data_IF_912806388575
#
_entry.id   IF_912806388575
#
_cell.length_a   1.000
_cell.length_b   1.000
_cell.length_c   1.000
_cell.angle_alpha   90.00
_cell.angle_beta   90.00
_cell.angle_gamma   90.00
#
_symmetry.space_group_name_H-M   'P 1'
#
loop_
_entity.id
_entity.type
_entity.pdbx_description
1 polymer ?
#
# COMPACT_ATOMS: atom_id res chain seq x y z
N UNK A 1 -18.05 -6.03 -8.56
CA UNK A 1 -18.64 -5.02 -7.25
C UNK A 1 -19.54 -4.05 -8.28
N UNK A 2 -21.06 -3.98 -7.78
CA UNK A 2 -21.88 -2.94 -8.72
C UNK A 2 -21.41 -1.64 -8.52
N UNK A 3 -22.04 -0.55 -9.37
CA UNK A 3 -21.61 0.76 -10.10
C UNK A 3 -22.44 1.41 -8.22
N UNK A 4 -21.16 2.44 -7.10
CA UNK A 4 -21.80 2.73 -6.02
C UNK A 4 -22.77 4.37 -6.33
N UNK A 5 -23.54 4.10 -6.16
CA UNK A 5 -24.02 5.05 -6.56
C UNK A 5 -24.01 6.26 -5.73
N UNK A 6 -24.34 6.55 -4.30
CA UNK A 6 -23.27 7.20 -3.28
C UNK A 6 -21.83 7.02 -3.49
N UNK A 7 -21.12 7.55 -4.33
CA UNK A 7 -19.89 7.17 -4.54
C UNK A 7 -19.20 8.56 -2.95
N UNK A 8 -19.57 9.42 -3.21
CA UNK A 8 -19.35 10.54 -2.60
C UNK A 8 -18.28 10.44 -0.96
N UNK A 9 -19.93 9.38 -0.16
CA UNK A 9 -19.76 9.32 0.86
C UNK A 9 -18.44 7.86 1.27
N UNK A 10 -17.90 7.51 -0.18
CA UNK A 10 -16.87 6.10 0.29
C UNK A 10 -15.96 6.84 -0.26
N UNK A 11 -15.44 7.44 -0.44
CA UNK A 11 -14.41 8.74 -1.09
C UNK A 11 -12.95 8.92 0.13
N UNK A 12 -12.15 8.27 -0.03
CA UNK A 12 -10.79 7.94 1.10
C UNK A 12 -10.29 9.88 1.11
N UNK A 13 -10.61 10.48 0.34
CA UNK A 13 -10.57 11.75 0.25
C UNK A 13 -10.76 12.95 1.80
N UNK A 14 -12.24 12.14 1.80
CA UNK A 14 -13.05 12.85 2.99
C UNK A 14 -12.69 12.82 4.50
N UNK A 15 -11.96 11.99 4.47
CA UNK A 15 -11.50 11.66 5.67
C UNK A 15 -9.52 12.48 5.69
N UNK A 16 -9.63 13.14 4.60
CA UNK A 16 -7.89 13.47 4.45
C UNK A 16 -7.94 15.25 4.96
N UNK A 17 -6.95 15.89 5.39
CA UNK A 17 -7.27 16.95 6.03
C UNK A 17 -7.31 17.88 4.53
N UNK A 18 -8.34 18.68 4.48
CA UNK A 18 -9.37 19.78 3.70
C UNK A 18 -8.03 21.01 3.39
N UNK A 19 -7.70 21.55 4.32
CA UNK A 19 -6.35 22.53 4.12
C UNK A 19 -5.22 22.01 2.96
N UNK A 20 -4.85 20.59 3.05
CA UNK A 20 -4.21 20.40 1.57
C UNK A 20 -4.38 19.97 0.28
N UNK A 21 -5.72 19.89 0.18
CA UNK A 21 -6.63 19.17 -1.17
C UNK A 21 -6.90 20.17 -1.64
N UNK A 22 -6.51 21.72 -1.65
CA UNK A 22 -6.98 22.83 -2.41
C UNK A 22 -5.93 23.68 -2.94
N UNK A 23 -4.57 23.15 -3.46
CA UNK A 23 -3.65 23.47 -3.42
C UNK A 23 -3.27 23.40 -5.36
N UNK A 24 -2.54 24.81 -5.76
CA UNK A 24 -2.47 24.87 -7.56
C UNK A 24 -1.58 23.96 -7.52
N UNK A 25 -1.20 23.63 -9.03
CA UNK A 25 0.10 23.86 -9.46
C UNK A 25 0.57 22.32 -8.56
N UNK A 26 2.11 22.20 -9.12
CA UNK A 26 2.84 20.82 -8.17
C UNK A 26 2.64 20.62 -7.09
N UNK A 27 2.00 21.13 -6.46
CA UNK A 27 0.94 20.34 -4.90
C UNK A 27 0.12 19.25 -4.88
N UNK A 28 -0.55 19.43 -6.47
CA UNK A 28 -1.85 18.36 -6.66
C UNK A 28 -1.61 17.29 -6.83
N UNK A 29 -0.07 16.86 -7.02
CA UNK A 29 0.52 15.26 -7.07
C UNK A 29 0.55 14.71 -5.70
N UNK A 30 0.39 15.34 -4.61
CA UNK A 30 0.43 14.72 -3.42
C UNK A 30 -1.18 14.58 -3.21
N UNK A 31 -1.96 15.08 -3.91
CA UNK A 31 -3.51 14.85 -3.88
C UNK A 31 -3.53 13.38 -4.65
N UNK A 32 -2.92 13.55 -5.58
CA UNK A 32 -3.46 11.80 -6.28
C UNK A 32 -3.18 11.05 -5.96
N UNK A 33 -1.93 10.66 -4.76
CA UNK A 33 -1.76 9.83 -3.66
C UNK A 33 -2.72 8.88 -3.14
N UNK A 34 -3.82 9.89 -2.51
CA UNK A 34 -4.77 9.75 -2.14
C UNK A 34 -6.17 8.63 -2.63
N UNK A 35 -6.09 9.05 -4.08
CA UNK A 35 -6.92 8.51 -5.30
C UNK A 35 -6.09 6.89 -5.20
N UNK A 36 -5.02 6.57 -5.27
CA UNK A 36 -4.28 5.25 -5.98
C UNK A 36 -5.16 4.22 -5.38
N UNK A 37 -5.52 4.38 -4.05
CA UNK A 37 -6.32 3.08 -3.08
C UNK A 37 -8.17 3.24 -2.94
N UNK A 38 -8.26 4.60 -3.64
CA UNK A 38 -9.75 4.85 -3.07
C UNK A 38 -10.81 4.00 -4.25
N UNK A 39 -11.99 3.28 -3.22
CA UNK A 39 -12.75 2.38 -3.64
C UNK A 39 -13.29 2.58 -4.72
N UNK A 40 -13.87 4.34 -4.59
CA UNK A 40 -14.59 5.05 -5.43
C UNK A 40 -14.08 5.52 -6.64
N UNK A 41 -12.83 5.59 -7.07
CA UNK A 41 -11.49 6.04 -7.77
C UNK A 41 -12.77 6.07 -9.45
N UNK A 42 -13.03 5.37 -9.78
CA UNK A 42 -13.93 5.10 -11.28
C UNK A 42 -15.46 5.99 -11.08
N UNK A 43 -16.23 6.29 -10.40
CA UNK A 43 -17.05 6.91 -9.68
C UNK A 43 -17.16 8.13 -9.75
N UNK A 44 -15.88 8.26 -8.76
CA UNK A 44 -15.50 9.77 -9.36
C UNK A 44 -14.99 10.82 -10.52
N UNK A 45 -13.94 9.48 -11.04
CA UNK A 45 -13.89 9.86 -12.43
C UNK A 45 -14.88 10.56 -13.51
N UNK A 46 -15.68 9.44 -13.57
CA UNK A 46 -17.13 9.22 -14.15
C UNK A 46 -17.50 10.45 -13.99
N UNK A 47 -17.77 10.74 -13.14
CA UNK A 47 -18.54 12.08 -12.57
C UNK A 47 -17.65 13.25 -12.95
N UNK A 48 -16.77 13.77 -12.79
CA UNK A 48 -15.98 14.47 -13.56
C UNK A 48 -15.63 14.90 -14.53
N UNK A 49 -16.04 13.86 -15.67
CA UNK A 49 -15.81 13.95 -16.73
C UNK A 49 -17.14 14.43 -17.56
N UNK A 50 -18.01 13.62 -16.66
CA UNK A 50 -19.39 14.16 -16.97
C UNK A 50 -20.17 15.60 -17.41
N UNK A 51 -19.62 15.36 -15.70
CA UNK A 51 -20.48 17.13 -15.57
C UNK A 51 -18.86 18.63 -15.83
N UNK A 52 -17.96 17.73 -16.44
CA UNK A 52 -17.11 18.78 -16.79
C UNK A 52 -16.05 19.75 -16.11
N UNK A 53 -16.02 18.95 -14.34
CA UNK A 53 -15.63 19.88 -13.23
C UNK A 53 -13.85 20.20 -13.47
N UNK A 54 -14.03 21.59 -13.65
CA UNK A 54 -13.06 22.66 -13.93
C UNK A 54 -12.10 22.13 -12.87
N UNK A 55 -12.05 22.11 -11.51
CA UNK A 55 -10.99 22.49 -10.55
C UNK A 55 -11.02 21.09 -10.11
N UNK A 56 -9.47 21.15 -9.29
CA UNK A 56 -9.07 19.85 -8.52
C UNK A 56 -8.78 18.56 -9.04
N UNK A 57 -8.40 17.63 -8.31
CA UNK A 57 -7.95 16.04 -8.84
C UNK A 57 -9.07 15.35 -8.69
N UNK A 58 -9.53 14.23 -9.30
CA UNK A 58 -10.65 13.46 -9.42
C UNK A 58 -10.44 12.30 -10.05
N UNK A 59 -10.85 11.12 -9.23
CA UNK A 59 -10.36 9.80 -9.70
C UNK A 59 -8.66 9.57 -10.31
N UNK A 60 -7.70 9.97 -9.18
CA UNK A 60 -6.83 10.75 -9.39
C UNK A 60 -5.93 11.53 -10.68
N UNK A 61 -6.96 11.82 -11.42
CA UNK A 61 -6.55 12.67 -12.62
C UNK A 61 -7.01 14.42 -12.50
N UNK A 62 -5.41 15.13 -12.83
CA UNK A 62 -5.87 16.58 -12.55
C UNK A 62 -6.68 17.17 -14.00
N UNK A 63 -6.88 18.27 -13.66
CA UNK A 63 -8.04 19.29 -14.63
C UNK A 63 -6.95 19.26 -16.04
N UNK A 64 -6.36 19.36 -16.09
CA UNK A 64 -5.48 19.46 -17.74
C UNK A 64 -5.26 18.03 -18.01
N UNK A 65 -5.58 16.33 -17.66
CA UNK A 65 -5.47 15.67 -17.56
C UNK A 65 -6.49 15.04 -18.19
N UNK A 66 -7.54 15.64 -17.61
CA UNK A 66 -9.13 15.19 -17.58
C UNK A 66 -9.44 16.28 -19.06
N UNK A 67 -9.12 17.27 -19.19
CA UNK A 67 -9.16 17.85 -20.61
C UNK A 67 -8.66 17.62 -21.29
N UNK A 68 -7.48 17.00 -21.40
CA UNK A 68 -7.04 15.97 -22.75
C UNK A 68 -7.38 15.05 -22.98
N UNK A 69 -8.04 14.30 -21.62
CA UNK A 69 -8.74 12.87 -22.22
C UNK A 69 -10.33 13.57 -23.26
N UNK A 70 -10.78 13.86 -22.95
CA UNK A 70 -12.06 15.03 -23.28
C UNK A 70 -11.99 15.81 -24.34
N UNK A 71 -10.32 15.88 -24.89
CA UNK A 71 -10.23 16.75 -26.29
C UNK A 71 -10.30 14.96 -27.11
N UNK A 72 -9.26 13.99 -27.01
CA UNK A 72 -9.12 13.17 -27.30
C UNK A 72 -10.30 11.91 -27.40
N UNK A 73 -11.63 12.08 -26.83
CA UNK A 73 -12.38 11.47 -27.10
C UNK A 73 -13.83 12.02 -27.09
N UNK A 74 -13.98 13.25 -27.87
CA UNK A 74 -15.25 14.03 -28.01
C UNK A 74 -16.65 13.04 -28.53
N UNK A 75 -16.34 12.03 -28.88
CA UNK A 75 -17.81 11.16 -29.31
C UNK A 75 -18.35 10.54 -28.22
N UNK A 76 -17.60 10.75 -26.79
CA UNK A 76 -18.02 9.81 -25.37
C UNK A 76 -19.35 10.78 -24.94
N UNK A 77 -20.16 10.52 -24.75
CA UNK A 77 -21.54 10.63 -24.38
C UNK A 77 -21.88 11.16 -23.05
N UNK A 78 -21.46 9.78 -22.46
CA UNK A 78 -21.30 8.93 -21.26
C UNK A 78 -19.78 8.43 -20.58
N UNK A 79 -19.39 9.19 -19.72
CA UNK A 79 -18.39 8.52 -19.46
C UNK A 79 -18.47 7.60 -18.02
N UNK A 80 -19.95 7.69 -17.57
CA UNK A 80 -20.27 7.20 -16.22
C UNK A 80 -20.43 5.47 -17.45
N UNK A 81 -21.06 5.51 -18.28
CA UNK A 81 -21.15 3.81 -19.25
C UNK A 81 -20.28 3.49 -19.79
N UNK A 82 -19.55 4.56 -19.85
CA UNK A 82 -18.26 4.01 -21.01
C UNK A 82 -17.51 2.77 -19.62
N UNK A 83 -16.89 3.71 -18.30
CA UNK A 83 -16.34 3.59 -17.68
C UNK A 83 -16.66 2.57 -16.70
N UNK A 84 -18.30 2.25 -17.06
CA UNK A 84 -18.87 1.14 -16.13
C UNK A 84 -18.39 0.08 -17.02
N UNK A 85 -18.53 -0.33 -18.38
CA UNK A 85 -18.64 -1.17 -19.20
C UNK A 85 -17.23 -1.67 -19.26
N UNK A 86 -16.52 -0.78 -19.35
CA UNK A 86 -15.03 -0.93 -19.45
C UNK A 86 -14.38 -1.94 -17.75
N UNK A 87 -15.00 -1.72 -16.59
CA UNK A 87 -14.52 -2.32 -15.42
C UNK A 87 -15.20 -3.53 -15.82
N UNK A 88 -16.59 -3.92 -15.93
CA UNK A 88 -17.48 -4.96 -15.78
C UNK A 88 -16.46 -5.96 -16.79
N UNK A 89 -16.17 -5.22 -18.28
CA UNK A 89 -15.38 -6.27 -19.00
C UNK A 89 -13.89 -6.62 -18.82
N UNK A 90 -13.49 -5.60 -17.73
CA UNK A 90 -12.01 -6.68 -16.94
C UNK A 90 -12.78 -7.22 -16.16
N UNK A 91 -13.43 -6.75 -15.30
CA UNK A 91 -14.10 -7.99 -13.93
C UNK A 91 -13.67 -9.26 -14.69
N UNK A 92 -14.92 -9.30 -15.65
CA UNK A 92 -14.59 -10.45 -16.66
C UNK A 92 -13.56 -11.37 -17.27
N UNK A 93 -13.09 -10.65 -17.52
CA UNK A 93 -11.60 -10.92 -18.43
C UNK A 93 -10.70 -11.43 -17.27
N UNK A 94 -10.64 -10.72 -16.21
CA UNK A 94 -9.37 -11.37 -15.35
C UNK A 94 -10.46 -12.53 -14.01
N UNK A 95 -11.15 -13.06 -14.58
CA UNK A 95 -11.88 -13.96 -13.38
C UNK A 95 -12.34 -13.39 -12.50
N UNK A 96 -12.32 -12.13 -12.08
CA UNK A 96 -12.73 -11.52 -11.08
C UNK A 96 -14.26 -11.76 -10.83
N UNK A 97 -14.97 -12.09 -11.92
CA UNK A 97 -16.71 -12.19 -12.10
C UNK A 97 -17.29 -12.93 -11.48
N UNK A 98 -16.95 -13.65 -10.71
CA UNK A 98 -17.62 -14.30 -9.65
C UNK A 98 -17.33 -14.86 -8.11
N UNK A 99 -17.76 -13.69 -7.35
CA UNK A 99 -18.41 -13.39 -6.41
C UNK A 99 -18.21 -14.78 -5.23
N UNK A 100 -19.43 -15.42 -5.70
CA UNK A 100 -19.67 -17.04 -5.40
C UNK A 100 -18.92 -17.70 -5.61
N UNK A 101 -17.72 -17.60 -6.18
CA UNK A 101 -16.63 -18.85 -6.30
C UNK A 101 -15.24 -18.64 -5.05
N UNK A 102 -14.93 -17.38 -4.85
CA UNK A 102 -13.59 -17.00 -4.20
C UNK A 102 -13.57 -17.40 -2.66
N UNK A 103 -14.58 -17.91 -1.68
CA UNK A 103 -14.58 -17.99 -0.84
C UNK A 103 -15.55 -18.95 -0.16
N UNK A 104 -16.05 -19.89 -0.71
CA UNK A 104 -16.94 -20.91 -1.04
C UNK A 104 -16.82 -21.33 0.86
N UNK A 105 -15.80 -21.41 1.83
CA UNK A 105 -15.48 -22.10 3.05
C UNK A 105 -16.01 -20.86 3.79
N UNK A 106 -16.13 -19.67 3.38
CA UNK A 106 -17.01 -18.59 4.66
C UNK A 106 -18.16 -17.93 4.40
N UNK A 107 -18.81 -17.68 5.32
CA UNK A 107 -20.49 -17.49 5.46
C UNK A 107 -19.85 -15.94 4.60
N UNK A 108 -21.13 -14.74 4.31
CA UNK A 108 -20.80 -14.00 3.69
C UNK A 108 -21.20 -12.75 5.07
N UNK A 109 -21.08 -12.48 6.23
CA UNK A 109 -20.69 -11.85 7.35
C UNK A 109 -19.07 -12.00 7.59
N UNK A 110 -18.70 -13.16 7.75
CA UNK A 110 -17.09 -13.52 7.46
C UNK A 110 -16.27 -13.29 6.70
N UNK A 111 -16.90 -13.18 4.97
CA UNK A 111 -16.36 -12.57 4.14
C UNK A 111 -16.55 -11.53 3.99
N UNK A 112 -17.49 -10.44 4.34
CA UNK A 112 -17.44 -9.27 4.66
C UNK A 112 -16.32 -8.66 5.68
N UNK A 113 -16.27 -9.30 6.47
CA UNK A 113 -15.24 -9.09 8.04
C UNK A 113 -14.14 -9.66 7.43
N UNK A 114 -13.61 -9.99 6.75
CA UNK A 114 -11.82 -10.73 5.93
C UNK A 114 -11.68 -9.59 5.00
N UNK A 115 -12.69 -9.29 4.66
CA UNK A 115 -11.98 -8.17 3.07
C UNK A 115 -11.97 -6.48 4.46
N UNK A 116 -12.65 -6.35 4.82
CA UNK A 116 -12.31 -5.33 5.66
C UNK A 116 -10.99 -5.14 6.44
N UNK A 117 -10.41 -6.15 6.88
CA UNK A 117 -9.09 -6.61 7.55
C UNK A 117 -8.14 -6.45 6.37
N UNK A 118 -8.64 -7.31 5.05
CA UNK A 118 -7.77 -7.14 3.65
C UNK A 118 -7.43 -5.49 3.32
N UNK A 119 -8.28 -5.15 3.69
CA UNK A 119 -8.45 -3.66 2.62
C UNK A 119 -7.96 -2.50 4.18
N UNK A 120 -8.02 -2.80 5.06
CA UNK A 120 -7.38 -2.04 6.38
C UNK A 120 -6.00 -2.09 6.00
N UNK A 121 -5.57 -3.58 5.90
CA UNK A 121 -4.18 -4.34 6.20
C UNK A 121 -2.95 -4.46 5.06
N UNK A 122 -3.57 -4.55 3.52
CA UNK A 122 -2.96 -4.81 2.41
C UNK A 122 -1.38 -3.88 2.44
N UNK A 123 -2.17 -2.46 2.71
CA UNK A 123 -1.07 -1.42 2.39
C UNK A 123 0.34 -1.45 3.50
N UNK A 124 -0.71 -1.03 4.76
CA UNK A 124 -0.10 -1.32 5.77
C UNK A 124 1.00 -2.16 6.51
N UNK A 125 1.00 -3.19 5.87
CA UNK A 125 1.68 -4.58 5.78
C UNK A 125 3.06 -4.40 4.66
N UNK A 126 2.51 -4.21 3.62
CA UNK A 126 3.93 -3.80 2.53
C UNK A 126 4.66 -2.75 2.96
N UNK A 127 4.21 -1.67 3.53
CA UNK A 127 4.86 -0.67 4.03
C UNK A 127 5.99 -0.60 4.93
N UNK A 128 5.00 -1.28 5.86
CA UNK A 128 6.07 -1.97 6.76
C UNK A 128 7.24 -3.14 6.64
N UNK A 129 6.71 -3.81 5.79
CA UNK A 129 7.85 -4.68 5.53
C UNK A 129 9.09 -3.76 4.29
N UNK A 130 8.99 -2.98 3.71
CA UNK A 130 9.57 -2.43 2.66
C UNK A 130 10.43 -1.71 3.93
N UNK A 131 10.08 -0.86 5.25
CA UNK A 131 10.33 -0.13 6.75
C UNK A 131 11.85 -1.09 7.05
N UNK A 132 11.08 -2.22 6.84
CA UNK A 132 11.71 -3.53 7.83
C UNK A 132 13.25 -4.14 7.03
N UNK A 133 13.34 -3.45 5.42
CA UNK A 133 14.03 -3.66 4.65
C UNK A 133 13.98 -4.43 3.56
N UNK A 134 12.59 -4.93 3.19
CA UNK A 134 12.46 -6.00 1.50
C UNK A 134 12.30 -5.02 0.70
N UNK A 135 12.43 -5.40 -0.37
CA UNK A 135 11.89 -5.10 -1.81
C UNK A 135 10.67 -4.16 -2.27
N UNK A 136 9.73 -3.52 -2.78
CA UNK A 136 8.44 -3.31 -2.94
C UNK A 136 8.08 -4.95 -3.19
N UNK A 137 8.47 -5.46 -4.20
CA UNK A 137 7.88 -6.74 -5.22
C UNK A 137 8.00 -8.24 -3.75
N UNK A 138 8.55 -8.29 -2.97
CA UNK A 138 8.82 -8.99 -2.11
C UNK A 138 7.96 -8.82 -0.79
N UNK A 139 7.80 -7.39 -0.99
CA UNK A 139 6.74 -6.81 0.59
C UNK A 139 5.43 -7.35 0.08
N UNK A 140 5.16 -7.13 -1.45
CA UNK A 140 3.47 -6.90 -2.06
C UNK A 140 3.26 -8.98 -1.87
N UNK A 141 4.38 -9.43 -2.32
CA UNK A 141 4.45 -11.45 -2.30
C UNK A 141 3.98 -11.91 -0.91
N UNK A 142 5.02 -11.16 0.39
CA UNK A 142 4.99 -11.56 1.71
C UNK A 142 3.78 -11.30 2.34
N UNK A 143 3.20 -9.87 1.67
CA UNK A 143 1.78 -9.94 2.86
C UNK A 143 0.28 -10.30 2.03
N UNK A 144 0.65 -10.53 0.46
CA UNK A 144 -0.19 -11.73 -0.15
C UNK A 144 -0.21 -12.50 0.43
N UNK A 145 0.91 -13.61 0.54
CA UNK A 145 1.05 -14.93 0.86
C UNK A 145 0.40 -14.86 2.19
N UNK A 146 0.74 -13.83 3.02
CA UNK A 146 -0.02 -13.73 4.65
C UNK A 146 -1.34 -13.63 4.51
N UNK A 147 -2.36 -12.75 4.17
CA UNK A 147 -3.36 -13.00 4.03
C UNK A 147 -4.01 -14.28 3.36
N UNK A 148 -3.44 -14.54 2.21
CA UNK A 148 -3.91 -16.43 1.69
C UNK A 148 -3.77 -17.02 2.99
N UNK A 149 -3.32 -17.31 3.47
CA UNK A 149 -3.03 -18.04 4.75
C UNK A 149 -4.27 -17.65 5.99
N UNK A 150 -3.95 -16.29 6.11
CA UNK A 150 -5.12 -15.69 7.10
C UNK A 150 -7.16 -16.23 6.53
N UNK A 151 -7.09 -15.71 5.68
CA UNK A 151 -8.36 -16.38 4.71
C UNK A 151 -8.16 -17.67 5.01
N UNK A 152 -7.59 -18.92 4.98
CA UNK A 152 -7.47 -20.04 4.85
C UNK A 152 -7.34 -20.81 6.87
N UNK A 153 -7.36 -19.97 7.72
CA UNK A 153 -7.53 -19.64 8.91
C UNK A 153 -8.34 -19.05 9.67
N UNK A 154 -9.78 -18.47 8.74
CA UNK A 154 -10.31 -17.41 9.07
C UNK A 154 -11.22 -17.95 10.46
N UNK A 155 -11.31 -17.06 11.65
CA UNK A 155 -12.24 -17.51 12.52
C UNK A 155 -11.21 -18.53 13.83
N UNK A 156 -10.28 -19.08 13.07
CA UNK A 156 -9.36 -19.72 13.98
C UNK A 156 -8.42 -18.54 14.82
N UNK A 157 -7.69 -17.85 14.00
CA UNK A 157 -6.73 -16.31 14.32
C UNK A 157 -7.86 -15.41 14.88
N UNK A 158 -7.51 -15.82 16.54
CA UNK A 158 -8.05 -14.37 17.28
C UNK A 158 -7.73 -13.23 17.14
N UNK A 159 -6.34 -12.66 16.84
CA UNK A 159 -6.00 -11.46 16.73
C UNK A 159 -5.35 -11.53 15.18
N UNK A 160 -6.01 -10.99 14.08
CA UNK A 160 -5.41 -11.04 12.86
C UNK A 160 -4.23 -9.89 12.89
N UNK A 161 -4.78 -8.60 13.25
CA UNK A 161 -3.15 -7.37 13.28
C UNK A 161 -2.10 -7.87 13.61
N UNK A 162 -1.74 -8.60 15.10
CA UNK A 162 -0.36 -8.69 15.29
C UNK A 162 0.10 -10.23 14.39
N UNK A 163 -1.06 -11.34 13.90
CA UNK A 163 -0.31 -12.45 13.42
C UNK A 163 -0.24 -12.26 12.18
N UNK A 164 -0.89 -11.35 11.23
CA UNK A 164 0.03 -11.39 9.86
C UNK A 164 1.16 -9.89 9.42
N UNK A 165 1.20 -9.46 10.39
CA UNK A 165 2.26 -9.01 10.59
C UNK A 165 3.76 -9.85 10.95
N UNK A 166 3.24 -10.77 11.58
CA UNK A 166 4.19 -11.52 12.28
C UNK A 166 4.47 -12.58 10.75
N UNK A 167 3.62 -13.46 10.23
CA UNK A 167 3.45 -14.11 9.47
C UNK A 167 4.19 -13.56 7.88
N UNK A 168 3.37 -12.30 7.41
CA UNK A 168 4.27 -11.99 6.76
C UNK A 168 5.76 -11.39 6.72
N UNK A 169 6.52 -11.06 7.86
CA UNK A 169 7.70 -11.34 8.22
C UNK A 169 8.21 -12.19 7.74
N UNK A 170 8.32 -13.11 8.63
CA UNK A 170 8.49 -14.54 8.53
C UNK A 170 8.54 -15.16 7.05
N UNK A 171 7.41 -15.04 6.40
CA UNK A 171 7.58 -15.66 4.70
C UNK A 171 8.48 -14.81 4.12
N UNK A 172 8.85 -13.34 4.39
CA UNK A 172 9.75 -12.42 3.85
C UNK A 172 10.84 -13.19 4.05
N UNK A 173 11.58 -13.05 4.99
CA UNK A 173 12.88 -13.82 5.83
C UNK A 173 12.90 -15.45 4.82
N UNK A 174 12.21 -16.04 4.94
CA UNK A 174 11.68 -17.66 4.46
C UNK A 174 12.03 -17.18 2.54
N UNK A 175 11.63 -16.54 2.27
CA UNK A 175 12.01 -16.15 0.76
C UNK A 175 13.20 -15.15 0.29
N UNK A 176 13.68 -14.54 1.28
CA UNK A 176 14.88 -13.79 1.39
C UNK A 176 16.12 -14.97 1.44
N UNK A 177 16.08 -16.29 2.45
CA UNK A 177 16.81 -17.15 2.59
C UNK A 177 16.34 -18.65 1.44
N UNK A 178 15.90 -18.26 0.95
CA UNK A 178 15.34 -19.35 -0.51
C UNK A 178 16.28 -19.03 -1.42
N UNK A 179 16.67 -17.50 -1.95
CA UNK A 179 17.57 -17.35 -2.52
C UNK A 179 18.95 -17.36 -1.96
N UNK A 180 19.83 -18.91 -2.69
CA UNK A 180 20.70 -18.90 -2.64
C UNK A 180 21.68 -18.22 -3.20
N UNK A 181 22.99 -18.06 -3.14
CA UNK A 181 24.15 -17.27 -3.85
C UNK A 181 24.42 -18.53 -5.39
N UNK A 182 23.56 -19.48 -5.60
CA UNK A 182 24.10 -20.24 -6.71
C UNK A 182 23.08 -20.16 -7.36
N UNK A 183 22.17 -18.94 -7.63
CA UNK A 183 21.12 -18.65 -8.87
C UNK A 183 21.62 -17.51 -9.40
N UNK A 184 22.84 -16.46 -9.24
CA UNK A 184 23.29 -16.22 -10.35
C UNK A 184 23.14 -16.28 -11.82
N UNK A 185 22.19 -16.32 -12.20
CA UNK A 185 22.19 -16.31 -13.58
C UNK A 185 22.86 -15.13 -14.36
N UNK A 186 23.45 -15.21 -15.31
CA UNK A 186 24.23 -13.86 -16.25
C UNK A 186 22.90 -13.00 -17.04
N UNK A 187 22.02 -14.09 -16.17
CA UNK A 187 20.46 -13.24 -17.71
C UNK A 187 19.97 -11.94 -16.70
N UNK A 188 20.89 -11.00 -16.86
CA UNK A 188 20.03 -9.76 -15.93
C UNK A 188 18.60 -8.96 -17.47
N UNK A 189 17.94 -9.33 -16.89
CA UNK A 189 16.38 -8.77 -17.50
C UNK A 189 17.13 -7.33 -18.31
N UNK A 190 16.59 -7.79 -19.75
CA UNK A 190 17.09 -6.67 -20.48
C UNK A 190 16.46 -5.31 -20.45
N UNK A 191 15.13 -5.21 -19.56
CA UNK A 191 14.47 -4.06 -18.86
C UNK A 191 14.09 -4.56 -17.21
N UNK A 192 14.21 -3.27 -16.41
CA UNK A 192 14.13 -3.72 -15.09
C UNK A 192 12.45 -3.36 -14.86
N UNK A 193 12.03 -4.56 -14.18
CA UNK A 193 10.24 -3.98 -14.08
C UNK A 193 9.79 -3.08 -13.69
N UNK A 194 8.89 -2.12 -14.58
CA UNK A 194 8.69 -1.15 -14.59
C UNK A 194 8.15 -0.22 -13.05
N UNK A 195 9.14 0.26 -12.12
CA UNK A 195 9.03 0.29 -11.02
C UNK A 195 8.02 2.08 -11.02
N UNK A 196 6.58 1.65 -10.98
CA UNK A 196 5.65 2.66 -11.59
C UNK A 196 6.04 3.30 -10.03
N UNK A 197 6.73 3.59 -9.36
CA UNK A 197 6.44 4.76 -8.27
C UNK A 197 6.35 5.85 -8.71
N UNK A 198 5.20 6.17 -8.20
CA UNK A 198 4.55 7.67 -8.25
C UNK A 198 4.57 8.08 -6.76
N UNK A 199 6.10 8.89 -7.26
CA UNK A 199 6.53 9.87 -5.86
C UNK A 199 5.79 10.17 -4.33
N UNK A 200 6.76 9.63 -3.74
CA UNK A 200 6.54 9.03 -2.38
C UNK A 200 7.43 9.93 -1.56
N UNK A 201 8.07 11.30 -2.06
CA UNK A 201 9.16 12.14 -1.46
C UNK A 201 9.36 12.52 -0.27
N UNK A 202 8.36 12.56 0.75
CA UNK A 202 8.10 12.80 2.22
C UNK A 202 8.24 11.55 2.93
N UNK A 203 7.89 10.29 2.48
CA UNK A 203 7.70 8.76 3.07
C UNK A 203 9.25 8.05 2.03
N UNK A 204 9.64 8.48 1.68
CA UNK A 204 11.51 8.33 1.04
C UNK A 204 11.82 8.36 2.37
N UNK A 205 11.96 9.70 2.62
CA UNK A 205 13.18 10.34 3.54
C UNK A 205 13.41 9.19 4.98
N UNK A 206 12.17 8.67 5.47
CA UNK A 206 12.04 7.37 7.10
C UNK A 206 12.73 6.61 6.63
N UNK A 207 12.57 5.62 5.24
CA UNK A 207 12.87 4.61 4.64
C UNK A 207 14.60 4.38 4.19
N UNK A 208 14.80 5.91 3.91
CA UNK A 208 16.24 5.65 3.22
C UNK A 208 17.36 6.12 4.56
N UNK A 209 16.70 6.68 5.66
CA UNK A 209 17.35 6.67 7.30
C UNK A 209 17.52 5.14 7.87
N UNK A 210 16.19 4.65 7.74
CA UNK A 210 16.07 3.27 7.99
C UNK A 210 16.92 2.04 7.38
N UNK A 211 17.79 2.54 6.25
CA UNK A 211 18.27 1.54 5.63
C UNK A 211 19.92 2.02 5.82
N UNK A 212 19.69 3.24 6.41
CA UNK A 212 21.17 3.12 6.59
C UNK A 212 21.67 2.39 8.44
N UNK A 213 20.63 1.77 9.26
CA UNK A 213 20.51 1.09 10.32
C UNK A 213 21.20 -0.25 9.80
N UNK A 214 21.72 -1.03 10.95
CA UNK A 214 21.82 -2.20 11.21
C UNK A 214 21.00 -3.12 10.55
N UNK A 215 20.69 -4.20 10.62
CA UNK A 215 19.92 -5.28 10.13
C UNK A 215 18.83 -5.33 11.06
N UNK A 216 19.19 -6.00 11.92
CA UNK A 216 17.99 -5.95 13.40
C UNK A 216 17.63 -4.67 13.84
N UNK A 217 18.41 -3.72 13.94
CA UNK A 217 17.67 -2.22 14.79
C UNK A 217 16.94 -1.48 13.68
N UNK A 218 17.42 -1.27 12.24
CA UNK A 218 16.08 -1.60 11.11
C UNK A 218 14.82 -2.29 11.70
N UNK A 219 15.19 -3.68 12.03
CA UNK A 219 13.67 -4.58 11.97
C UNK A 219 12.77 -3.82 13.05
N UNK A 220 13.21 -4.00 14.36
CA UNK A 220 13.07 -3.56 15.75
C UNK A 220 12.12 -2.25 15.26
N UNK A 221 12.69 -1.04 14.77
CA UNK A 221 12.30 -0.03 14.51
C UNK A 221 10.95 0.13 13.53
N UNK A 222 10.96 -0.80 12.81
CA UNK A 222 9.95 -0.77 11.83
C UNK A 222 8.59 -1.90 12.46
N UNK A 223 8.99 -2.24 13.31
CA UNK A 223 7.69 -2.66 14.73
C UNK A 223 7.35 -1.78 15.23
N UNK A 224 8.34 -1.23 15.94
CA UNK A 224 7.74 0.05 17.08
C UNK A 224 6.48 0.95 15.46
N UNK A 225 7.40 1.18 14.60
CA UNK A 225 6.37 2.37 13.74
C UNK A 225 5.52 2.00 13.48
N UNK A 226 4.99 0.54 13.57
CA UNK A 226 3.93 -0.21 13.17
C UNK A 226 2.77 -0.30 14.42
N UNK A 227 3.43 0.27 15.02
CA UNK A 227 2.82 0.39 16.58
C UNK A 227 3.05 -0.58 17.73
N UNK A 228 3.84 -1.50 17.71
CA UNK A 228 4.02 -2.91 17.96
C UNK A 228 5.10 -2.50 19.27
N UNK A 229 4.84 -3.05 20.36
CA UNK A 229 5.29 -2.67 21.87
C UNK A 229 6.95 -4.25 21.67
N UNK A 230 7.54 -4.09 22.33
CA UNK A 230 8.64 -4.37 22.62
C UNK A 230 8.31 -5.84 23.34
N UNK A 231 7.41 -6.75 23.81
CA UNK A 231 7.05 -7.66 23.96
C UNK A 231 6.47 -8.26 22.76
N UNK A 232 5.94 -7.95 21.92
CA UNK A 232 5.16 -8.40 20.53
C UNK A 232 6.06 -8.44 19.90
N UNK A 233 6.84 -7.69 19.64
CA UNK A 233 8.22 -7.53 18.60
C UNK A 233 8.91 -8.66 19.35
N UNK A 234 9.67 -9.10 20.37
CA UNK A 234 10.25 -10.27 20.98
C UNK A 234 9.74 -11.75 20.27
N UNK A 235 8.27 -11.63 20.66
CA UNK A 235 7.78 -12.75 20.08
C UNK A 235 7.65 -13.23 18.83
N UNK A 236 7.51 -11.95 18.09
CA UNK A 236 7.88 -12.40 16.47
C UNK A 236 9.60 -12.46 15.92
N UNK A 237 9.61 -11.94 16.67
CA UNK A 237 11.23 -12.40 16.29
C UNK A 237 11.95 -13.37 16.66
N UNK A 238 11.24 -13.92 18.06
CA UNK A 238 12.16 -15.45 18.42
C UNK A 238 13.38 -15.00 19.41
N UNK A 239 13.22 -14.06 20.09
CA UNK A 239 14.63 -13.15 20.55
C UNK A 239 13.88 -12.31 21.90
N UNK A 240 14.47 -12.21 23.19
CA UNK A 240 14.39 -11.58 24.34
C UNK A 240 13.95 -9.83 24.30
N UNK A 241 12.73 -9.63 24.76
CA UNK A 241 12.40 -8.23 25.22
C UNK A 241 13.35 -7.40 25.44
N UNK A 242 14.34 -7.76 26.09
CA UNK A 242 15.98 -7.09 26.41
C UNK A 242 16.07 -6.66 25.11
N UNK A 243 16.64 -7.97 24.27
CA UNK A 243 17.59 -7.92 23.52
C UNK A 243 16.58 -6.64 22.36
N UNK A 244 15.55 -6.85 22.07
CA UNK A 244 14.46 -5.55 21.59
C UNK A 244 14.98 -3.96 21.83
N UNK A 245 14.49 -4.67 22.95
CA UNK A 245 14.66 -2.78 24.38
C UNK A 245 16.06 -1.79 23.45
N UNK A 246 17.12 -3.06 23.57
CA UNK A 246 18.56 -2.13 23.55
C UNK A 246 18.52 -1.84 22.21
N UNK A 247 18.33 -2.88 21.07
CA UNK A 247 17.91 -2.39 19.99
C UNK A 247 17.44 -1.21 19.58
N UNK A 248 16.21 -0.96 20.03
CA UNK A 248 15.26 0.22 19.66
C UNK A 248 16.11 1.28 20.26
N UNK A 249 17.05 1.28 21.49
CA UNK A 249 17.40 2.31 21.99
C UNK A 249 18.48 2.61 21.15
N UNK A 250 19.49 1.64 20.61
CA UNK A 250 20.62 1.98 19.63
C UNK A 250 19.96 2.29 18.13
N UNK A 251 18.94 2.17 17.60
CA UNK A 251 18.36 2.66 16.78
C UNK A 251 18.45 3.84 16.65
N UNK A 252 17.24 4.58 17.63
CA UNK A 252 16.81 5.79 17.55
C UNK A 252 18.22 6.72 18.08
N UNK A 253 19.58 6.58 18.87
CA UNK A 253 20.59 6.76 19.12
C UNK A 253 21.40 6.65 17.34
N UNK A 254 20.97 6.43 16.71
CA UNK A 254 21.96 6.45 15.50
C UNK A 254 20.67 7.26 14.41
N UNK A 255 20.00 6.89 14.40
CA UNK A 255 18.86 7.83 13.79
C UNK A 255 18.87 9.38 14.28
N UNK A 256 19.04 9.70 15.14
CA UNK A 256 19.29 10.97 16.09
C UNK A 256 20.89 11.93 14.99
N UNK A 257 22.22 10.86 15.47
CA UNK A 257 22.75 11.27 14.59
C UNK A 257 23.18 11.62 13.26
N UNK A 258 22.13 10.71 12.51
CA UNK A 258 22.16 10.61 10.90
C UNK A 258 21.40 11.90 10.89
N UNK A 259 20.76 12.47 11.94
CA UNK A 259 19.81 13.42 11.39
C UNK A 259 20.64 14.98 11.64
N UNK A 260 21.20 14.81 13.05
CA UNK A 260 22.08 15.90 13.24
C UNK A 260 23.64 16.15 12.21
N UNK A 261 23.65 14.86 11.68
CA UNK A 261 24.81 15.31 10.44
C UNK A 261 24.32 15.58 9.52
N UNK A 262 22.94 15.85 8.68
CA UNK A 262 22.41 15.93 7.67
C UNK A 262 21.99 17.19 7.51
N UNK A 263 22.28 18.29 8.53
CA UNK A 263 21.47 19.41 8.99
C UNK A 263 22.82 20.10 8.75
N UNK A 264 24.03 19.89 9.22
CA UNK A 264 25.08 20.32 9.00
C UNK A 264 25.85 20.37 7.92
N UNK A 265 25.38 20.01 6.73
CA UNK A 265 25.95 19.47 4.94
C UNK A 265 25.06 20.94 4.00
N UNK A 266 24.74 21.71 4.60
CA UNK A 266 24.08 22.70 3.79
C UNK A 266 24.14 24.30 4.24
N UNK A 267 25.87 24.72 4.22
CA UNK A 267 26.64 25.69 4.38
C UNK A 267 27.57 26.02 3.46
#
# INVERSE_FOLDING_TARGET
MGWVTDWSVQAACRTAQVDELFTQGAAQNREKAVCTGCPVRTECLADALDNRVEFGVWGGMTERERRGLLRRRPAVVSWRRLLETARTEYEQSAGLADPAETLTWLTAEEEDAFVAVFRDRFVPLVAFLIKAGASRHDAEDAAQGALEELAAKWGVVESPRPWLRTTAYRMWLKAVHRIRPQALTDQIPERPADDHSVDVAEKMDIVQLLRRLPLLQRTVMAFEIDGCSPAETAEALGMPAANVRQNLRRARLNLERLLEDGEGGTG
#
